data_IF_504931847770
#
_entry.id   IF_504931847770
#
_cell.length_a   1.000
_cell.length_b   1.000
_cell.length_c   1.000
_cell.angle_alpha   90.00
_cell.angle_beta   90.00
_cell.angle_gamma   90.00
#
_symmetry.space_group_name_H-M   'P 1'
#
loop_
_entity.id
_entity.type
_entity.pdbx_description
1 polymer ?
#
# COMPACT_ATOMS: atom_id res chain seq x y z
N UNK A 1 6.07 10.53 13.12
CA UNK A 1 7.07 10.33 13.54
C UNK A 1 6.37 8.42 13.57
N UNK A 2 6.34 7.90 13.58
CA UNK A 2 5.53 6.34 13.77
C UNK A 2 5.59 5.95 12.42
N UNK A 3 4.83 6.95 10.97
CA UNK A 3 5.13 5.95 10.04
C UNK A 3 6.67 5.99 9.21
N UNK A 4 7.26 7.16 9.38
CA UNK A 4 8.64 7.15 8.91
C UNK A 4 9.27 6.49 9.72
N UNK A 5 9.01 5.67 10.60
CA UNK A 5 10.04 4.54 11.32
C UNK A 5 9.86 3.39 10.51
N UNK A 6 8.06 3.15 10.81
CA UNK A 6 8.08 1.95 9.73
C UNK A 6 8.08 1.68 8.54
N UNK A 7 7.97 2.93 7.48
CA UNK A 7 8.62 2.69 6.20
C UNK A 7 10.10 2.29 6.17
N UNK A 8 10.71 3.00 7.01
CA UNK A 8 12.11 2.75 7.00
C UNK A 8 12.51 1.44 7.51
N UNK A 9 11.74 0.50 8.64
CA UNK A 9 12.27 -0.78 9.04
C UNK A 9 11.79 -2.24 8.15
N UNK A 10 10.41 -1.85 7.55
CA UNK A 10 10.00 -2.75 6.62
C UNK A 10 10.61 -2.66 5.40
N UNK A 11 11.29 -1.27 4.94
CA UNK A 11 11.87 -1.37 3.67
C UNK A 11 13.27 -1.78 4.27
N UNK A 12 13.84 -2.10 5.19
CA UNK A 12 15.19 -2.53 5.18
C UNK A 12 14.71 -4.07 5.36
N UNK A 13 13.56 -4.38 5.87
CA UNK A 13 13.41 -6.00 6.09
C UNK A 13 13.21 -6.96 4.09
N UNK A 14 12.32 -5.68 3.71
CA UNK A 14 12.29 -5.98 1.91
C UNK A 14 13.36 -5.88 1.11
N UNK A 15 14.81 -5.13 1.65
CA UNK A 15 15.61 -5.38 0.73
C UNK A 15 16.74 -6.46 1.65
N UNK A 16 16.74 -6.82 2.99
CA UNK A 16 17.09 -7.86 3.36
C UNK A 16 16.70 -9.28 2.68
N UNK A 17 15.20 -9.60 2.52
CA UNK A 17 15.04 -10.38 2.07
C UNK A 17 14.56 -10.47 0.26
N UNK A 18 14.79 -9.87 -0.26
CA UNK A 18 15.20 -9.42 -1.57
C UNK A 18 16.44 -9.06 -2.28
N UNK A 19 17.72 -9.04 -1.56
CA UNK A 19 19.09 -9.07 -2.00
C UNK A 19 19.08 -9.49 -3.03
N UNK A 20 19.14 -10.40 -3.70
CA UNK A 20 19.25 -11.45 -4.63
C UNK A 20 19.08 -10.92 -5.82
N UNK A 21 17.23 -9.84 -5.54
CA UNK A 21 16.78 -9.38 -6.78
C UNK A 21 16.89 -8.35 -7.01
N UNK A 22 17.81 -7.55 -6.16
CA UNK A 22 17.86 -5.85 -6.13
C UNK A 22 19.29 -5.88 -7.37
N UNK A 23 19.44 -4.76 -7.88
CA UNK A 23 20.65 -3.86 -8.68
C UNK A 23 20.91 -2.64 -7.66
N UNK A 24 22.37 -2.14 -7.99
CA UNK A 24 22.64 -0.50 -7.19
C UNK A 24 22.01 0.51 -7.78
N UNK A 25 21.05 0.28 -7.00
CA UNK A 25 20.17 1.68 -7.35
C UNK A 25 19.45 1.84 -6.21
N UNK A 26 18.66 3.09 -6.69
CA UNK A 26 17.67 4.02 -5.42
C UNK A 26 16.40 3.17 -5.90
N UNK A 27 15.74 2.74 -5.07
CA UNK A 27 14.31 2.22 -5.29
C UNK A 27 13.08 3.08 -4.57
N UNK A 28 12.10 3.64 -5.39
CA UNK A 28 11.26 3.66 -4.14
C UNK A 28 10.73 2.46 -3.10
N UNK A 29 10.17 3.10 -2.18
CA UNK A 29 9.07 1.83 -1.15
C UNK A 29 8.28 1.36 -1.99
N UNK A 30 8.14 -0.21 -1.75
CA UNK A 30 7.04 -0.62 -2.82
C UNK A 30 5.19 -0.79 -2.08
N UNK A 31 4.89 -0.20 -3.04
CA UNK A 31 3.38 0.16 -3.02
C UNK A 31 2.20 -0.87 -1.70
N UNK A 32 2.71 -1.71 -1.39
CA UNK A 32 1.90 -2.66 -0.76
C UNK A 32 2.61 -2.48 0.89
N UNK A 33 3.93 -2.16 0.99
CA UNK A 33 4.42 -1.86 2.24
C UNK A 33 3.86 -0.15 2.39
N UNK A 34 3.90 0.44 2.07
CA UNK A 34 3.56 2.02 2.25
C UNK A 34 1.94 1.71 2.53
N UNK A 35 0.79 1.35 1.49
CA UNK A 35 -0.46 1.04 1.90
C UNK A 35 -0.69 0.15 2.83
N UNK A 36 0.30 -1.03 3.48
CA UNK A 36 0.21 -1.60 4.98
C UNK A 36 0.14 -0.47 6.24
N UNK A 37 1.26 0.07 5.63
CA UNK A 37 1.37 1.32 6.74
C UNK A 37 0.24 2.20 6.67
N UNK A 38 -0.45 2.66 6.05
CA UNK A 38 -1.43 3.66 5.78
C UNK A 38 -2.55 2.87 6.43
N UNK A 39 -2.84 1.37 6.66
CA UNK A 39 -3.81 0.43 7.14
C UNK A 39 -3.51 0.83 8.08
N UNK A 40 -2.50 0.09 8.96
CA UNK A 40 -2.37 0.40 9.85
C UNK A 40 -2.58 1.63 11.02
N UNK A 41 -1.90 2.58 10.40
CA UNK A 41 -1.93 3.79 11.06
C UNK A 41 -3.90 4.01 11.50
N UNK A 42 -4.26 3.75 10.51
CA UNK A 42 -5.95 4.09 9.85
C UNK A 42 -6.90 3.47 11.23
N UNK A 43 -6.32 2.30 11.19
CA UNK A 43 -6.85 1.37 12.43
C UNK A 43 -6.68 1.27 13.85
N UNK A 44 -5.29 2.31 14.29
CA UNK A 44 -4.70 2.45 15.36
C UNK A 44 -5.51 4.13 16.23
N UNK A 45 -5.88 4.66 15.10
CA UNK A 45 -6.79 5.79 14.76
C UNK A 45 -8.29 5.88 15.41
N UNK A 46 -8.33 4.25 14.90
CA UNK A 46 -10.03 3.70 15.24
C UNK A 46 -11.10 4.18 13.81
N UNK A 47 -10.01 4.23 12.93
CA UNK A 47 -10.71 5.23 11.38
C UNK A 47 -11.34 3.73 10.62
N UNK A 48 -12.13 3.26 9.78
CA UNK A 48 -12.08 2.20 8.87
C UNK A 48 -12.12 3.27 7.65
N UNK A 49 -11.59 2.13 6.60
CA UNK A 49 -12.20 2.41 5.00
C UNK A 49 -13.20 1.65 4.59
N UNK A 50 -14.38 2.32 4.19
CA UNK A 50 -15.15 1.31 3.81
C UNK A 50 -14.67 0.36 2.45
N UNK A 51 -15.65 -1.04 2.07
CA UNK A 51 -14.69 -1.26 0.40
C UNK A 51 -16.12 -1.21 -0.27
N UNK A 52 -15.78 -1.24 -1.66
CA UNK A 52 -16.35 -1.15 -2.66
C UNK A 52 -17.74 -1.88 -3.18
N UNK A 53 -18.64 -1.80 -2.95
CA UNK A 53 -19.94 -2.81 -3.19
C UNK A 53 -19.83 -3.78 -4.30
N UNK A 54 -19.77 -4.76 -5.14
CA UNK A 54 -19.95 -5.75 -6.11
C UNK A 54 -20.77 -4.73 -7.22
N UNK A 55 -21.74 -4.10 -6.94
CA UNK A 55 -22.01 -3.29 -8.07
C UNK A 55 -21.17 -1.72 -8.40
N UNK A 56 -20.42 -1.34 -6.89
CA UNK A 56 -19.62 0.26 -7.49
C UNK A 56 -18.55 -0.46 -8.26
N UNK A 57 -17.87 -2.08 -7.96
CA UNK A 57 -16.84 -2.34 -9.03
C UNK A 57 -17.18 -2.84 -9.59
N UNK A 58 -18.41 -3.45 -10.49
CA UNK A 58 -18.99 -3.29 -12.37
C UNK A 58 -19.01 -1.82 -12.78
N UNK A 59 -19.29 -1.03 -11.77
CA UNK A 59 -19.79 0.64 -12.32
C UNK A 59 -18.45 1.04 -12.93
N UNK A 60 -17.56 1.03 -11.60
CA UNK A 60 -16.36 1.43 -12.47
C UNK A 60 -15.28 1.13 -13.29
N UNK A 61 -15.60 -0.61 -13.58
CA UNK A 61 -14.96 -1.20 -14.72
C UNK A 61 -16.02 -1.11 -15.93
N UNK A 62 -17.01 -0.81 -16.02
CA UNK A 62 -17.81 -0.56 -17.32
C UNK A 62 -17.60 1.02 -17.92
N UNK A 63 -17.51 0.80 -19.21
CA UNK A 63 -17.43 1.94 -20.24
C UNK A 63 -18.91 2.61 -20.65
N UNK A 64 -19.80 1.34 -20.18
CA UNK A 64 -21.62 1.60 -20.96
C UNK A 64 -22.07 2.78 -19.96
N UNK A 65 -21.60 3.62 -18.80
CA UNK A 65 -22.38 4.27 -17.91
C UNK A 65 -21.27 5.49 -17.75
N UNK A 66 -20.72 5.50 -19.29
CA UNK A 66 -20.09 6.80 -19.25
C UNK A 66 -20.16 8.02 -20.26
N UNK A 67 -20.52 9.31 -20.03
CA UNK A 67 -20.67 10.47 -20.92
C UNK A 67 -18.80 10.54 -21.44
#
# INVERSE_FOLDING_TARGET
>A
MDMSFANQALSLEYLVKNADKLEKRVYSVPSEIDQNIAKLKLAAMGISVDELTPQQVKYLASWEEGT
#
